data_IF_802807342648
#
_entry.id   IF_802807342648
#
_cell.length_a   1.000
_cell.length_b   1.000
_cell.length_c   1.000
_cell.angle_alpha   90.00
_cell.angle_beta   90.00
_cell.angle_gamma   90.00
#
_symmetry.space_group_name_H-M   'P 1'
#
loop_
_entity.id
_entity.type
_entity.pdbx_description
1 polymer ?
#
# COMPACT_ATOMS: atom_id res chain seq x y z
N UNK A 1 -9.12 -19.24 -24.20
CA UNK A 1 -9.61 -17.75 -23.34
C UNK A 1 -8.37 -17.42 -22.70
N UNK A 2 -8.53 -15.77 -23.08
CA UNK A 2 -7.49 -15.02 -22.53
C UNK A 2 -7.65 -15.01 -20.51
N UNK A 3 -6.24 -15.33 -20.20
CA UNK A 3 -5.92 -15.75 -18.23
C UNK A 3 -5.43 -14.90 -18.01
N UNK A 4 -6.06 -13.71 -17.73
CA UNK A 4 -5.80 -12.71 -16.84
C UNK A 4 -5.29 -12.74 -15.33
N UNK A 5 -4.50 -12.52 -15.24
CA UNK A 5 -3.84 -12.04 -13.78
C UNK A 5 -3.20 -11.09 -13.65
N UNK A 6 -2.96 -10.88 -12.57
CA UNK A 6 -2.16 -9.40 -11.49
C UNK A 6 -1.01 -9.46 -10.60
N UNK A 7 0.02 -8.72 -10.22
CA UNK A 7 0.74 -9.00 -9.77
C UNK A 7 0.99 -7.85 -8.98
N UNK A 8 1.19 -7.66 -7.60
CA UNK A 8 0.97 -6.43 -6.56
C UNK A 8 3.08 -6.82 -6.26
N UNK A 9 3.67 -5.66 -6.34
CA UNK A 9 4.99 -5.47 -5.90
C UNK A 9 5.45 -4.52 -5.05
N UNK A 10 6.52 -4.41 -4.44
CA UNK A 10 6.59 -3.41 -3.08
C UNK A 10 7.60 -2.42 -4.08
N UNK A 11 7.25 -0.91 -3.94
CA UNK A 11 8.25 -0.23 -4.69
C UNK A 11 8.82 0.34 -2.99
N UNK A 12 10.44 0.49 -3.45
CA UNK A 12 11.75 1.45 -3.33
C UNK A 12 11.13 1.97 -2.26
N UNK A 13 11.35 2.85 -0.77
CA UNK A 13 10.79 3.52 -0.28
C UNK A 13 11.35 5.17 -1.05
N UNK A 14 12.91 5.94 -1.78
CA UNK A 14 12.57 6.46 -2.52
C UNK A 14 11.72 7.29 -4.01
N UNK A 15 11.23 6.17 -4.16
CA UNK A 15 9.98 6.63 -5.26
C UNK A 15 8.51 7.20 -4.53
N UNK A 16 8.79 6.92 -3.34
CA UNK A 16 7.32 6.98 -2.36
C UNK A 16 6.53 5.78 -1.66
N UNK A 17 7.85 5.00 -1.71
CA UNK A 17 7.37 4.08 -0.97
C UNK A 17 6.11 3.16 -1.86
N UNK A 18 5.44 2.02 -1.17
CA UNK A 18 3.76 1.69 -1.05
C UNK A 18 4.27 0.41 -2.50
N UNK A 19 3.00 0.20 -2.86
CA UNK A 19 3.31 -0.95 -4.02
C UNK A 19 3.03 -0.63 -5.96
N UNK A 20 3.25 -1.00 -6.78
CA UNK A 20 2.86 -1.01 -7.90
C UNK A 20 1.97 -2.77 -8.16
N UNK A 21 0.40 -2.18 -8.86
CA UNK A 21 0.28 -2.87 -9.40
C UNK A 21 0.57 -3.36 -10.80
N UNK A 22 0.58 -4.64 -11.35
CA UNK A 22 0.54 -4.98 -13.07
C UNK A 22 -0.79 -5.64 -13.64
N UNK A 23 -1.34 -6.08 -14.65
CA UNK A 23 -1.96 -6.32 -15.02
C UNK A 23 -1.47 -7.30 -16.66
N UNK A 24 -1.66 -8.49 -16.25
CA UNK A 24 -1.48 -9.22 -18.11
C UNK A 24 -2.32 -10.24 -18.63
N UNK A 25 -2.15 -10.02 -19.50
CA UNK A 25 -2.82 -11.58 -20.41
C UNK A 25 -1.63 -12.65 -20.76
N UNK A 26 -1.70 -13.43 -20.26
CA UNK A 26 -0.48 -14.85 -20.25
C UNK A 26 0.33 -13.87 -19.90
N UNK A 27 1.79 -13.54 -20.90
CA UNK A 27 3.10 -13.18 -20.54
C UNK A 27 2.74 -12.10 -20.81
N UNK A 28 1.86 -11.31 -21.83
CA UNK A 28 1.58 -9.68 -21.94
C UNK A 28 1.01 -8.73 -21.16
N UNK A 29 1.92 -7.70 -21.03
CA UNK A 29 1.65 -6.83 -19.43
C UNK A 29 0.40 -5.85 -20.00
N UNK A 30 -0.05 -5.66 -19.75
CA UNK A 30 -2.04 -4.89 -20.20
C UNK A 30 -2.05 -3.46 -19.53
N UNK A 31 -1.46 -3.25 -18.47
CA UNK A 31 -1.27 -2.09 -17.38
C UNK A 31 -0.88 -2.26 -16.62
N UNK A 32 -0.69 -1.04 -15.69
CA UNK A 32 -0.65 -1.05 -14.43
C UNK A 32 -0.75 0.34 -13.69
N UNK A 33 -0.49 0.05 -12.45
CA UNK A 33 -1.30 1.43 -11.09
C UNK A 33 -0.14 1.28 -10.50
N UNK A 34 0.47 2.63 -9.48
CA UNK A 34 0.92 3.01 -8.34
C UNK A 34 0.15 3.84 -7.26
N UNK A 35 0.49 2.59 -6.00
CA UNK A 35 -0.16 2.98 -5.00
C UNK A 35 1.06 3.49 -3.77
N UNK A 36 1.15 4.61 -3.65
CA UNK A 36 2.37 5.27 -2.53
C UNK A 36 1.93 4.90 -1.16
N UNK A 37 3.02 4.65 -0.72
CA UNK A 37 3.03 4.72 0.77
C UNK A 37 3.88 5.71 1.01
N UNK A 38 3.88 7.04 0.43
CA UNK A 38 5.24 7.97 1.40
C UNK A 38 4.54 8.74 2.29
N UNK A 39 5.24 8.22 4.08
CA UNK A 39 5.16 8.85 5.41
C UNK A 39 5.92 10.20 5.62
N UNK A 40 6.12 10.58 4.32
CA UNK A 40 6.63 12.16 4.38
C UNK A 40 6.07 13.24 3.30
N UNK A 41 5.22 13.02 2.57
CA UNK A 41 4.48 13.71 1.73
C UNK A 41 3.55 14.64 2.54
N UNK A 42 3.05 14.14 3.60
CA UNK A 42 2.43 15.46 4.55
C UNK A 42 3.04 15.27 6.06
N UNK A 43 3.63 16.08 5.91
CA UNK A 43 4.49 16.30 7.60
C UNK A 43 3.80 15.80 8.91
N UNK A 44 2.92 16.46 8.63
CA UNK A 44 2.09 16.41 9.93
C UNK A 44 0.77 15.50 10.27
N UNK A 45 0.08 15.02 9.07
CA UNK A 45 -0.65 13.62 8.98
C UNK A 45 -0.18 12.40 9.77
N UNK A 46 0.85 11.77 9.75
CA UNK A 46 1.33 11.10 10.40
C UNK A 46 0.79 11.07 11.81
N UNK A 47 2.15 12.27 12.80
CA UNK A 47 1.91 12.49 13.87
C UNK A 47 0.20 13.11 14.51
N UNK A 48 -0.65 13.42 13.83
CA UNK A 48 -2.07 14.18 13.79
C UNK A 48 -2.92 12.69 13.56
N UNK A 49 -3.11 11.54 12.80
CA UNK A 49 -3.36 10.54 12.73
C UNK A 49 -3.26 9.72 14.15
N UNK A 50 -1.83 9.61 14.40
CA UNK A 50 -1.84 8.83 15.51
C UNK A 50 -2.10 9.00 16.73
N UNK A 51 -2.58 10.73 16.85
CA UNK A 51 -2.67 11.16 18.47
C UNK A 51 -4.28 10.86 18.25
N UNK A 52 -5.15 10.48 17.63
CA UNK A 52 -5.70 10.43 17.30
C UNK A 52 -6.73 8.70 18.43
N UNK A 53 -5.75 7.88 17.57
CA UNK A 53 -5.70 6.40 18.01
C UNK A 53 -6.10 6.04 19.38
N UNK A 54 -6.06 5.14 19.58
CA UNK A 54 -6.44 4.52 21.27
C UNK A 54 -5.50 3.92 21.39
N UNK A 55 -4.53 3.60 22.78
CA UNK A 55 -3.12 3.49 23.17
C UNK A 55 -2.94 1.94 22.37
N UNK A 56 -3.89 1.41 22.67
CA UNK A 56 -3.88 -0.32 22.05
C UNK A 56 -3.53 -0.45 20.20
N UNK A 57 -4.44 1.10 19.73
CA UNK A 57 -3.82 0.84 18.06
C UNK A 57 -2.58 1.38 18.11
N UNK A 58 -1.43 2.45 19.05
CA UNK A 58 -0.89 3.29 18.79
C UNK A 58 0.60 2.36 19.08
N UNK A 59 0.04 1.08 20.15
CA UNK A 59 1.68 0.19 19.73
C UNK A 59 0.93 -0.80 19.60
N UNK A 60 0.27 -1.34 18.68
CA UNK A 60 0.10 -1.94 17.33
C UNK A 60 0.92 -1.86 15.90
N UNK A 61 1.07 -0.10 15.81
CA UNK A 61 1.31 0.76 14.97
C UNK A 61 3.00 0.47 14.73
N UNK A 62 3.19 1.28 16.36
CA UNK A 62 4.29 0.94 16.67
C UNK A 62 5.23 -0.29 16.67
N UNK A 63 4.88 -1.61 16.99
CA UNK A 63 4.97 -2.72 16.65
C UNK A 63 5.05 -3.42 15.33
N UNK A 64 4.83 -2.94 14.48
CA UNK A 64 4.17 -2.99 12.97
C UNK A 64 5.46 -2.81 12.21
N UNK A 65 5.65 -1.33 12.58
CA UNK A 65 6.82 -0.57 11.91
C UNK A 65 8.08 -0.78 12.91
N UNK A 66 8.10 -1.67 13.91
CA UNK A 66 9.44 -1.87 14.97
C UNK A 66 10.00 -0.85 15.11
N UNK A 67 9.69 0.50 15.82
CA UNK A 67 9.79 1.58 15.74
C UNK A 67 8.99 2.51 16.97
N UNK A 68 9.81 3.33 18.00
CA UNK A 68 8.94 4.14 18.65
C UNK A 68 8.34 5.45 17.95
N UNK A 69 8.70 5.77 16.48
CA UNK A 69 8.37 6.91 16.32
C UNK A 69 6.79 6.76 15.75
N UNK A 70 5.87 8.05 15.93
CA UNK A 70 4.56 7.91 15.19
C UNK A 70 4.49 8.15 13.66
N UNK A 71 5.61 8.54 13.02
CA UNK A 71 6.04 8.69 11.43
C UNK A 71 6.10 7.45 10.90
N UNK A 72 6.77 6.75 11.73
CA UNK A 72 7.22 5.37 11.16
C UNK A 72 5.86 4.20 11.26
N UNK A 73 5.01 4.81 12.17
CA UNK A 73 3.72 3.80 12.50
C UNK A 73 2.78 4.56 11.26
N UNK A 74 2.88 5.38 11.12
CA UNK A 74 1.99 5.79 9.60
C UNK A 74 2.32 5.84 8.83
N UNK A 75 3.85 5.01 8.26
CA UNK A 75 4.20 4.34 7.04
C UNK A 75 4.28 3.26 7.27
N UNK A 76 4.09 2.43 8.50
CA UNK A 76 3.50 1.03 8.47
C UNK A 76 1.74 0.94 7.88
N UNK A 77 1.36 1.94 8.45
CA UNK A 77 -0.54 2.20 8.02
C UNK A 77 -0.49 2.15 6.63
N UNK A 78 0.04 3.15 6.05
CA UNK A 78 0.40 3.57 5.10
C UNK A 78 0.54 2.58 3.96
N UNK A 79 1.46 1.75 4.03
CA UNK A 79 2.03 0.50 3.21
C UNK A 79 0.54 -0.68 3.15
N UNK A 80 -0.02 -0.84 4.70
CA UNK A 80 -1.26 -1.83 4.78
C UNK A 80 -2.43 -1.07 4.16
N UNK A 81 -2.58 -0.04 3.97
CA UNK A 81 -3.60 1.00 3.01
C UNK A 81 -3.23 0.55 1.42
N UNK A 82 -2.05 0.58 1.08
CA UNK A 82 -1.33 0.56 -0.50
C UNK A 82 -1.74 -0.90 -1.26
N UNK A 83 -1.44 -1.49 -0.01
CA UNK A 83 -1.74 -2.94 -0.35
C UNK A 83 -2.93 -3.61 -0.57
N UNK A 84 -3.74 -3.21 0.17
CA UNK A 84 -5.03 -3.66 0.36
C UNK A 84 -6.12 -2.85 -1.30
N UNK A 85 -5.33 -1.55 -1.19
CA UNK A 85 -5.94 -0.88 -2.36
C UNK A 85 -5.78 -1.65 -3.74
N UNK A 86 -4.36 -1.65 -3.80
CA UNK A 86 -3.73 -2.61 -4.61
C UNK A 86 -4.61 -4.00 -5.21
N UNK A 87 -4.51 -4.88 -4.23
CA UNK A 87 -5.13 -5.88 -4.06
C UNK A 87 -6.41 -6.07 -5.01
N UNK A 88 -7.54 -5.07 -3.98
CA UNK A 88 -8.55 -4.43 -4.69
C UNK A 88 -8.63 -4.38 -5.99
N UNK A 89 -7.96 -3.30 -6.33
CA UNK A 89 -8.15 -2.77 -7.63
C UNK A 89 -7.42 -3.81 -8.98
N UNK A 90 -6.56 -4.58 -8.56
CA UNK A 90 -5.93 -6.13 -9.57
C UNK A 90 -7.32 -6.84 -9.59
N UNK A 91 -7.63 -7.88 -8.32
CA UNK A 91 -9.22 -8.68 -7.98
C UNK A 91 -10.37 -7.75 -8.97
N UNK A 92 -10.73 -6.10 -8.67
CA UNK A 92 -11.42 -5.90 -9.87
C UNK A 92 -11.28 -6.04 -11.19
N UNK A 93 -10.16 -5.57 -11.77
CA UNK A 93 -9.43 -5.50 -13.05
C UNK A 93 -9.65 -7.16 -13.84
N UNK A 94 -9.47 -8.11 -13.26
CA UNK A 94 -9.36 -9.87 -13.12
C UNK A 94 -10.53 -9.60 -13.48
N UNK A 95 -11.35 -9.36 -12.37
CA UNK A 95 -13.13 -9.89 -12.19
C UNK A 95 -14.07 -9.22 -13.30
N UNK A 96 -13.75 -8.50 -13.49
CA UNK A 96 -14.33 -7.49 -15.09
C UNK A 96 -13.83 -7.95 -16.37
N UNK A 97 -13.00 -8.65 -16.71
CA UNK A 97 -12.71 -9.24 -17.91
C UNK A 97 -12.86 -11.11 -17.58
N UNK A 98 -13.15 -11.38 -16.63
CA UNK A 98 -13.67 -12.95 -17.02
C UNK A 98 -14.92 -13.16 -18.20
#
# INVERSE_FOLDING_TARGET
MPHYRYEVTPRAEAPGGGYSLRLFDGDEELGGGVFPADRHAEPYKGVTWFNTLPEGERARWLKEANSSRPVDAWGAYLQMLALDEAKSEGELWVSTRK
#
